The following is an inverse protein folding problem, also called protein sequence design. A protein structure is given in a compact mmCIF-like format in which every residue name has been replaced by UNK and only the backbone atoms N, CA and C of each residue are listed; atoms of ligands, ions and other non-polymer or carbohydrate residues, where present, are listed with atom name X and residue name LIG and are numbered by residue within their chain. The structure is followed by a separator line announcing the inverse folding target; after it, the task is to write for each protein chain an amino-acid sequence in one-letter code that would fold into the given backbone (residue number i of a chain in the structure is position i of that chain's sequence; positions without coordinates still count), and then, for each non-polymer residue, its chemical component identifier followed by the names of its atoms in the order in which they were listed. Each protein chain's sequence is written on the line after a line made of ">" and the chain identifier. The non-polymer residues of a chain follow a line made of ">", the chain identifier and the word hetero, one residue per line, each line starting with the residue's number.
data_IF_215532421228
#
_entry.id   IF_215532421228
#
_cell.length_a   1.000
_cell.length_b   1.000
_cell.length_c   1.000
_cell.angle_alpha   90.00
_cell.angle_beta   90.00
_cell.angle_gamma   90.00
#
_symmetry.space_group_name_H-M   'P 1'
#
loop_
_entity.id
_entity.type
_entity.pdbx_description
1 polymer ?
#
# COMPACT_ATOMS: atom_id res chain seq x y z
N UNK A 1 -11.19 -3.36 2.72
CA UNK A 1 -10.43 -2.76 1.39
C UNK A 1 -9.33 -1.84 1.41
N UNK A 2 -8.29 -2.45 1.66
CA UNK A 2 -7.22 -1.64 1.87
C UNK A 2 -6.91 0.45 1.06
N UNK A 3 -7.80 1.03 0.29
CA UNK A 3 -8.42 2.07 0.07
C UNK A 3 -9.01 2.84 1.70
N UNK A 4 -9.56 2.84 2.48
CA UNK A 4 -9.88 2.79 3.21
C UNK A 4 -9.29 3.11 4.60
N UNK A 5 -7.79 1.99 4.84
CA UNK A 5 -6.82 2.37 5.35
C UNK A 5 -5.86 3.39 4.84
N UNK A 6 -5.79 3.56 3.77
CA UNK A 6 -4.42 4.11 2.87
C UNK A 6 -5.08 5.69 3.39
N UNK A 7 -6.52 5.82 3.09
CA UNK A 7 -7.10 7.22 3.61
C UNK A 7 -6.96 8.08 4.81
N UNK A 8 -7.28 6.97 5.53
CA UNK A 8 -7.07 7.26 7.04
C UNK A 8 -5.48 7.68 7.78
N UNK A 9 -4.82 6.75 7.48
CA UNK A 9 -3.27 7.07 7.72
C UNK A 9 -2.26 8.01 6.96
N UNK A 10 -3.03 8.28 5.61
CA UNK A 10 -2.61 9.27 5.07
C UNK A 10 -3.16 10.91 5.45
N UNK A 11 -4.00 10.87 6.53
CA UNK A 11 -4.53 12.52 6.66
C UNK A 11 -3.92 13.08 7.49
N UNK A 12 -4.10 13.99 7.46
CA UNK A 12 -2.98 15.18 8.13
C UNK A 12 -3.52 15.18 10.11
N UNK A 13 -5.05 14.97 10.55
CA UNK A 13 -5.43 14.94 11.60
C UNK A 13 -5.58 13.74 12.18
N UNK A 14 -5.14 12.61 11.75
CA UNK A 14 -5.21 11.24 11.90
C UNK A 14 -3.79 10.36 11.89
N UNK A 15 -3.19 10.00 10.57
CA UNK A 15 -1.75 9.33 10.68
C UNK A 15 -0.62 10.58 9.93
N UNK A 16 -1.10 11.19 9.11
CA UNK A 16 -0.30 12.17 8.63
C UNK A 16 1.12 11.33 7.75
N UNK A 17 1.11 10.03 7.82
CA UNK A 17 2.23 9.34 6.97
C UNK A 17 2.05 9.52 5.37
N UNK A 18 3.42 9.07 5.19
CA UNK A 18 3.49 8.91 3.58
C UNK A 18 3.26 7.66 3.22
N UNK A 19 2.61 7.41 2.57
CA UNK A 19 1.90 6.47 2.06
C UNK A 19 2.42 5.32 0.35
N UNK A 20 2.86 4.45 0.77
CA UNK A 20 3.23 3.59 -0.49
C UNK A 20 2.54 2.40 -1.12
N UNK A 21 1.47 2.59 -1.48
CA UNK A 21 0.41 1.42 -1.87
C UNK A 21 1.27 0.83 -3.12
N UNK A 22 0.68 -0.79 -2.82
CA UNK A 22 1.46 -1.80 -3.39
C UNK A 22 0.11 -2.86 -4.28
N UNK A 23 0.18 -2.96 -5.28
CA UNK A 23 -0.67 -3.90 -5.82
C UNK A 23 -0.32 -4.21 -7.44
N UNK A 24 -0.47 -5.40 -7.84
CA UNK A 24 -0.85 -6.00 -9.11
C UNK A 24 -1.21 -5.28 -10.42
N UNK A 25 -2.27 -4.86 -10.30
CA UNK A 25 -2.67 -4.01 -11.47
C UNK A 25 -2.97 -2.44 -10.82
N UNK A 26 -2.30 -1.37 -12.22
CA UNK A 26 -1.88 0.04 -12.15
C UNK A 26 -3.08 0.69 -11.87
N UNK A 27 -4.19 0.43 -13.24
CA UNK A 27 -5.70 0.89 -12.70
C UNK A 27 -5.99 1.32 -11.44
N UNK A 28 -6.56 -0.15 -10.53
CA UNK A 28 -7.38 0.37 -9.55
C UNK A 28 -6.51 1.07 -8.54
N UNK A 29 -4.83 0.95 -8.41
CA UNK A 29 -4.20 1.29 -7.62
C UNK A 29 -4.17 2.83 -7.87
N UNK A 30 -3.99 2.99 -9.68
CA UNK A 30 -4.06 5.07 -9.20
C UNK A 30 -5.83 5.29 -9.39
N UNK A 31 -6.62 4.74 -8.99
CA UNK A 31 -8.01 5.14 -8.94
C UNK A 31 -7.93 5.53 -7.74
N UNK A 32 -7.59 4.57 -6.42
CA UNK A 32 -7.20 5.05 -5.19
C UNK A 32 -6.45 5.78 -4.79
N UNK A 33 -5.20 6.04 -5.16
CA UNK A 33 -4.69 7.38 -4.75
C UNK A 33 -5.02 8.62 -5.15
N UNK A 34 -5.72 8.59 -6.39
CA UNK A 34 -6.83 9.71 -6.70
C UNK A 34 -8.06 10.14 -6.28
N UNK A 35 -8.64 8.95 -5.41
CA UNK A 35 -9.47 8.80 -4.46
C UNK A 35 -9.66 9.13 -3.17
N UNK A 36 -8.09 9.08 -2.20
CA UNK A 36 -7.56 9.52 -1.15
C UNK A 36 -6.87 10.69 -1.29
N UNK A 37 -6.54 11.30 -2.11
CA UNK A 37 -5.66 12.63 -2.08
C UNK A 37 -6.66 13.60 -2.81
N UNK A 38 -8.17 13.48 -3.63
CA UNK A 38 -9.14 14.39 -3.84
C UNK A 38 -9.47 14.79 -2.23
N UNK A 39 -9.99 14.44 -1.44
CA UNK A 39 -10.48 14.98 -0.20
C UNK A 39 -9.44 15.67 0.32
N UNK A 40 -8.13 15.25 0.13
CA UNK A 40 -7.01 15.59 1.15
C UNK A 40 -5.43 15.90 0.45
N UNK A 41 -5.97 16.86 -0.33
CA UNK A 41 -4.47 17.48 -1.21
C UNK A 41 -2.92 17.37 -0.74
N UNK A 42 -2.84 17.34 1.23
CA UNK A 42 -1.56 17.35 1.84
C UNK A 42 -1.28 15.74 1.47
N UNK A 43 -2.12 14.88 1.32
CA UNK A 43 -1.97 13.87 1.79
C UNK A 43 -0.66 13.25 0.16
N UNK A 44 0.22 12.76 0.78
CA UNK A 44 1.20 11.86 0.30
C UNK A 44 1.46 10.07 -0.17
N UNK A 45 0.38 9.81 -0.95
CA UNK A 45 0.48 8.04 -1.80
C UNK A 45 1.00 8.32 -3.13
N UNK A 46 1.37 7.19 -3.08
CA UNK A 46 2.45 6.78 -4.29
C UNK A 46 1.73 5.29 -4.45
N UNK A 47 1.24 4.78 -6.14
CA UNK A 47 1.24 4.11 -6.47
C UNK A 47 2.42 3.18 -6.79
N UNK A 48 2.79 2.10 -6.60
CA UNK A 48 3.56 0.98 -7.11
C UNK A 48 3.06 -0.27 -7.45
N UNK A 49 2.95 -0.74 -8.45
CA UNK A 49 2.89 -2.08 -9.58
C UNK A 49 3.46 -2.86 -9.18
N UNK A 50 3.51 -3.65 -8.28
CA UNK A 50 4.56 -4.60 -7.91
C UNK A 50 3.29 -6.58 -7.48
N UNK A 51 4.03 -7.36 -8.34
CA UNK A 51 3.81 -8.82 -7.34
C UNK A 51 4.32 -9.04 -5.96
N UNK A 52 3.46 -9.64 -5.06
CA UNK A 52 4.24 -10.38 -4.00
C UNK A 52 5.82 -11.35 -4.05
N UNK A 53 6.34 -12.34 -5.16
CA UNK A 53 7.52 -12.92 -4.60
C UNK A 53 8.97 -11.87 -4.62
N UNK A 54 9.82 -12.54 -3.59
CA UNK A 54 10.85 -11.60 -2.53
C UNK A 54 11.35 -10.79 -3.95
N UNK A 55 11.83 -11.00 -4.86
CA UNK A 55 12.63 -10.20 -6.25
C UNK A 55 11.94 -8.82 -6.74
N UNK A 56 10.12 -9.10 -6.39
CA UNK A 56 9.55 -8.32 -6.77
C UNK A 56 9.88 -7.48 -5.88
N UNK A 57 9.59 -7.46 -4.58
CA UNK A 57 9.18 -6.52 -3.54
C UNK A 57 10.34 -6.23 -3.06
N UNK A 58 11.72 -6.59 -3.14
CA UNK A 58 12.63 -6.11 -3.30
C UNK A 58 12.99 -4.77 -4.12
N UNK A 59 12.66 -5.23 -5.26
CA UNK A 59 12.89 -4.52 -6.40
C UNK A 59 12.18 -3.09 -6.02
N UNK A 60 10.77 -3.18 -5.60
CA UNK A 60 9.70 -2.01 -5.16
C UNK A 60 9.96 -1.16 -4.03
N UNK A 61 10.67 -1.74 -3.08
CA UNK A 61 11.65 -0.93 -1.94
C UNK A 61 12.48 -0.37 -1.79
N UNK A 62 13.55 -0.79 -3.03
CA UNK A 62 14.48 -0.08 -3.77
C UNK A 62 13.97 1.37 -4.41
N UNK A 63 12.97 1.07 -5.03
CA UNK A 63 12.27 1.93 -5.65
C UNK A 63 11.74 2.93 -4.75
N UNK A 64 11.05 2.70 -3.94
CA UNK A 64 10.34 3.50 -2.79
C UNK A 64 11.66 4.48 -1.92
N UNK A 65 12.31 3.88 -1.77
CA UNK A 65 13.69 4.07 -1.29
C UNK A 65 14.31 5.30 -1.99
N UNK A 66 14.16 5.10 -3.53
CA UNK A 66 14.87 6.67 -4.07
C UNK A 66 13.97 7.35 -4.51
N UNK A 67 12.50 7.16 -4.34
CA UNK A 67 11.41 8.25 -4.41
C UNK A 67 11.82 9.77 -3.44
N UNK A 68 10.76 10.66 -4.19
CA UNK A 68 11.64 12.16 -3.10
C UNK A 68 11.11 12.23 -1.99
N UNK A 69 9.64 11.31 -1.72
CA UNK A 69 8.82 11.44 -0.65
C UNK A 69 9.47 10.19 0.73
N UNK A 70 10.27 9.53 -0.23
CA UNK A 70 10.72 8.26 0.88
C UNK A 70 11.75 8.07 0.90
N UNK A 71 13.23 9.09 0.75
CA UNK A 71 14.31 9.52 0.63
C UNK A 71 14.95 9.57 2.39
N UNK A 72 14.11 10.25 3.03
CA UNK A 72 14.68 10.77 4.81
C UNK A 72 13.36 9.58 5.18
N UNK A 73 12.60 9.14 4.83
CA UNK A 73 11.66 8.49 5.89
C UNK A 73 11.67 7.24 6.12
N UNK A 74 11.92 6.65 7.51
CA UNK A 74 12.26 5.45 7.98
C UNK A 74 10.26 4.48 8.10
N UNK A 75 10.25 3.46 7.35
CA UNK A 75 9.25 2.35 7.47
C UNK A 75 8.87 2.38 9.27
N UNK A 76 7.22 3.11 9.40
CA UNK A 76 6.55 3.08 10.33
C UNK A 76 5.65 1.82 10.92
N UNK A 77 4.81 1.60 9.47
CA UNK A 77 4.30 0.64 9.70
C UNK A 77 3.88 -0.38 8.27
N UNK A 78 3.95 -1.38 8.11
CA UNK A 78 3.26 -2.57 6.94
C UNK A 78 2.08 -3.06 7.06
N UNK A 79 1.33 -2.29 6.40
CA UNK A 79 -0.18 -3.32 6.20
C UNK A 79 -0.12 -4.23 4.95
N UNK A 80 -0.51 -5.73 5.41
CA UNK A 80 -0.33 -6.37 4.65
C UNK A 80 -1.91 -7.05 4.69
N UNK A 81 -2.55 -6.70 3.54
CA UNK A 81 -3.84 -6.85 2.86
C UNK A 81 -4.17 -7.66 1.59
N UNK A 82 -3.68 -9.22 1.92
CA UNK A 82 -4.05 -9.59 0.72
C UNK A 82 -5.52 -10.56 0.93
N UNK A 83 -6.06 -10.52 -0.28
CA UNK A 83 -7.57 -11.43 -0.47
C UNK A 83 -7.38 -12.17 -1.53
N UNK A 84 -7.54 -13.79 -0.60
CA UNK A 84 -7.47 -15.14 -1.15
C UNK A 84 -8.72 -15.20 -1.86
N UNK A 85 -9.17 -15.42 -2.71
CA UNK A 85 -10.03 -16.30 -3.45
C UNK A 85 -10.67 -17.57 -2.91
N UNK A 86 -9.85 -17.83 -1.68
CA UNK A 86 -10.45 -19.04 -1.32
C UNK A 86 -11.82 -18.87 -0.25
N UNK A 87 -12.60 -20.07 -0.62
CA UNK A 87 -14.06 -19.65 0.10
C UNK A 87 -13.75 -20.43 1.81
N UNK A 88 -12.50 -20.85 1.70
CA UNK A 88 -12.12 -21.61 3.39
C UNK A 88 -11.69 -20.78 3.92
N UNK A 89 -12.13 -20.86 5.55
CA UNK A 89 -11.94 -19.78 6.53
C UNK A 89 -9.94 -20.36 6.86
N UNK A 90 -9.44 -19.16 6.97
CA UNK A 90 -8.21 -18.84 7.13
C UNK A 90 -7.41 -19.93 8.26
N UNK A 91 -8.22 -20.77 8.64
CA UNK A 91 -8.31 -21.47 10.23
C UNK A 91 -8.06 -22.98 9.65
N UNK A 92 -8.61 -22.99 8.73
CA UNK A 92 -8.52 -24.44 8.18
C UNK A 92 -7.87 -25.20 7.25
N UNK A 93 -7.07 -24.15 6.44
CA UNK A 93 -6.20 -24.91 5.36
C UNK A 93 -4.51 -24.25 5.55
N UNK A 94 -3.70 -24.69 6.58
CA UNK A 94 -2.67 -25.60 6.58
C UNK A 94 -1.82 -26.08 8.21
N UNK A 95 -2.18 -27.48 7.73
CA UNK A 95 -0.95 -28.13 8.19
C UNK A 95 -0.85 -29.40 6.89
N UNK A 96 -0.02 -29.35 5.99
CA UNK A 96 0.70 -30.49 5.86
C UNK A 96 2.22 -29.36 5.27
#
# INVERSE_FOLDING_TARGET
>A
SGSGIARILSHCSHGNLIIALLARRPEPLNELVFRAVNPNPDAVLEAFSTDTPPDALRRTFKHIKMHGSGKDSKLEMAVHSIKHSGQQPFIEGTYE
#
